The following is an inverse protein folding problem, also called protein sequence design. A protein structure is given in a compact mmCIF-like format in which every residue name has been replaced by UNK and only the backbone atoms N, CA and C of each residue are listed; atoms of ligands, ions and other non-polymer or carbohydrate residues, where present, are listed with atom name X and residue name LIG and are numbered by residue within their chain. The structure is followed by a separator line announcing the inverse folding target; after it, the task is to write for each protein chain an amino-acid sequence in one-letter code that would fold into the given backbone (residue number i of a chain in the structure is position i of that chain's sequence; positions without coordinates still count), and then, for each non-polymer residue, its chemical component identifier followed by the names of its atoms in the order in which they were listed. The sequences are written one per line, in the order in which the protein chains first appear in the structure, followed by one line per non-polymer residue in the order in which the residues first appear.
data_IF_935059187032
#
_entry.id   IF_935059187032
#
_cell.length_a   1.000
_cell.length_b   1.000
_cell.length_c   1.000
_cell.angle_alpha   90.00
_cell.angle_beta   90.00
_cell.angle_gamma   90.00
#
_symmetry.space_group_name_H-M   'P 1'
#
loop_
_entity.id
_entity.type
_entity.pdbx_description
1 polymer ?
#
# COMPACT_ATOMS: atom_id res chain seq x y z
N UNK A 1 -15.27 -1.48 -12.66
CA UNK A 1 -14.84 -0.98 -12.23
C UNK A 1 -14.67 0.29 -13.83
N UNK A 2 -14.97 1.66 -13.48
CA UNK A 2 -14.94 2.27 -15.06
C UNK A 2 -13.92 2.17 -15.57
N UNK A 3 -13.80 2.35 -17.28
CA UNK A 3 -12.96 2.14 -17.66
C UNK A 3 -11.68 3.53 -17.93
N UNK A 4 -11.14 2.73 -17.35
CA UNK A 4 -9.86 4.14 -17.62
C UNK A 4 -9.63 4.96 -16.12
N UNK A 5 -9.92 4.35 -14.94
CA UNK A 5 -9.53 4.77 -13.94
C UNK A 5 -8.07 3.99 -13.42
N UNK A 6 -7.30 5.33 -13.41
CA UNK A 6 -6.26 5.02 -12.85
C UNK A 6 -5.87 5.36 -11.47
N UNK A 7 -6.56 5.55 -10.90
CA UNK A 7 -6.26 6.03 -9.09
C UNK A 7 -5.63 4.80 -8.43
N UNK A 8 -5.99 3.74 -8.26
CA UNK A 8 -5.17 2.74 -7.80
C UNK A 8 -3.40 2.56 -8.35
N UNK A 9 -4.00 2.48 -9.85
CA UNK A 9 -2.24 2.83 -9.89
C UNK A 9 -1.07 3.84 -9.59
N UNK A 10 -2.09 4.82 -9.82
CA UNK A 10 -0.93 6.61 -9.64
C UNK A 10 -0.39 5.80 -8.18
N UNK A 11 -1.97 5.84 -7.05
CA UNK A 11 -1.31 5.33 -5.60
C UNK A 11 -0.37 4.81 -5.24
N UNK A 12 -0.38 3.12 -5.85
CA UNK A 12 0.72 2.62 -6.24
C UNK A 12 2.33 3.09 -6.27
N UNK A 13 2.32 3.59 -7.64
CA UNK A 13 3.42 4.28 -7.95
C UNK A 13 3.96 5.25 -7.37
N UNK A 14 3.26 6.19 -6.59
CA UNK A 14 3.67 7.13 -5.87
C UNK A 14 3.83 6.68 -4.64
N UNK A 15 3.51 5.76 -4.14
CA UNK A 15 3.75 4.63 -2.76
C UNK A 15 5.39 3.89 -3.38
N UNK A 16 5.58 4.28 -3.94
CA UNK A 16 7.23 3.32 -4.39
C UNK A 16 8.34 4.64 -4.35
N UNK A 17 7.76 5.93 -4.80
CA UNK A 17 8.57 6.95 -4.87
C UNK A 17 8.04 8.40 -4.12
N UNK A 18 9.25 8.93 -3.48
CA UNK A 18 8.80 10.12 -2.77
C UNK A 18 7.85 11.41 -3.24
N UNK A 19 8.33 11.47 -4.61
CA UNK A 19 7.50 12.40 -5.66
C UNK A 19 7.69 12.02 -6.88
N UNK A 20 6.39 12.03 -7.45
CA UNK A 20 6.78 11.63 -9.55
C UNK A 20 6.43 13.10 -10.36
N UNK A 21 7.35 12.73 -11.36
CA UNK A 21 6.82 14.46 -12.52
C UNK A 21 5.64 13.69 -12.89
N UNK A 22 4.89 14.78 -13.48
CA UNK A 22 3.91 14.17 -14.30
C UNK A 22 3.92 13.70 -16.10
N UNK A 23 5.29 13.84 -16.37
CA UNK A 23 5.58 12.88 -17.54
C UNK A 23 5.89 11.56 -17.17
N UNK A 24 6.66 11.30 -16.29
CA UNK A 24 7.01 10.25 -15.53
C UNK A 24 6.00 9.14 -14.79
N UNK A 25 4.84 9.73 -14.39
CA UNK A 25 3.35 9.54 -14.04
C UNK A 25 2.85 8.78 -15.42
N UNK A 26 3.21 9.70 -16.37
CA UNK A 26 2.31 9.10 -17.64
C UNK A 26 2.86 7.92 -17.96
N UNK A 27 3.99 8.01 -18.10
CA UNK A 27 5.20 6.91 -18.81
C UNK A 27 4.32 5.76 -17.77
N UNK A 28 4.84 5.65 -16.62
CA UNK A 28 4.62 4.64 -15.31
C UNK A 28 3.57 3.82 -15.60
N UNK A 29 2.40 4.73 -16.08
CA UNK A 29 1.01 4.28 -15.51
C UNK A 29 0.26 3.73 -16.85
N UNK A 30 0.68 4.35 -17.96
CA UNK A 30 0.27 3.85 -19.95
C UNK A 30 1.47 2.60 -20.17
N UNK A 31 2.49 2.47 -19.44
CA UNK A 31 3.41 1.13 -19.91
C UNK A 31 2.85 -0.14 -19.26
N UNK A 32 2.25 -1.16 -20.36
CA UNK A 32 1.64 -2.14 -19.39
C UNK A 32 3.05 -2.98 -18.28
N UNK A 33 2.31 -3.41 -17.16
CA UNK A 33 3.13 -4.23 -16.59
C UNK A 33 3.39 -5.57 -17.26
N UNK A 34 4.61 -5.59 -17.23
CA UNK A 34 5.60 -6.74 -18.12
C UNK A 34 5.18 -7.84 -16.64
N UNK A 35 4.95 -8.91 -16.96
CA UNK A 35 4.74 -10.29 -16.28
C UNK A 35 6.15 -10.58 -16.55
N UNK A 36 6.70 -10.91 -15.48
CA UNK A 36 8.23 -11.43 -15.51
C UNK A 36 8.37 -12.86 -15.61
N UNK A 37 8.40 -13.30 -17.18
CA UNK A 37 8.66 -14.69 -17.54
C UNK A 37 9.58 -14.66 -18.44
N UNK A 38 10.74 -15.27 -17.68
CA UNK A 38 11.16 -16.29 -18.42
C UNK A 38 10.57 -17.35 -19.66
N UNK A 39 10.62 -16.39 -21.02
CA UNK A 39 10.63 -17.81 -22.17
C UNK A 39 11.04 -17.52 -23.04
N UNK A 40 11.55 -18.28 -23.77
CA UNK A 40 12.38 -18.33 -24.73
C UNK A 40 11.81 -17.80 -26.33
N UNK A 41 12.12 -17.77 -27.50
CA UNK A 41 12.14 -17.12 -28.32
C UNK A 41 10.91 -17.79 -29.36
N UNK A 42 10.51 -17.24 -30.01
CA UNK A 42 10.38 -17.88 -31.38
C UNK A 42 9.57 -16.91 -32.22
N UNK A 43 9.97 -16.86 -33.44
CA UNK A 43 9.43 -15.74 -34.10
C UNK A 43 8.54 -16.19 -35.14
N UNK A 44 7.09 -15.71 -34.95
CA UNK A 44 6.26 -15.76 -36.40
C UNK A 44 5.65 -14.37 -36.84
N UNK A 45 5.88 -14.25 -37.87
CA UNK A 45 5.31 -13.00 -38.75
C UNK A 45 3.52 -13.15 -38.27
N UNK A 46 3.28 -11.85 -38.28
CA UNK A 46 1.35 -11.83 -38.03
C UNK A 46 1.27 -9.83 -37.43
N UNK A 47 0.44 -9.38 -38.68
CA UNK A 47 0.62 -8.01 -38.64
C UNK A 47 -0.35 -7.23 -37.86
N UNK A 48 0.82 -6.44 -36.47
CA UNK A 48 0.26 -5.44 -35.62
C UNK A 48 -0.70 -4.76 -35.99
N UNK A 49 -2.26 -5.38 -35.69
CA UNK A 49 -3.18 -4.21 -36.03
C UNK A 49 -2.94 -3.34 -34.43
N UNK A 50 -2.26 -1.85 -35.23
CA UNK A 50 -1.69 -0.56 -34.63
C UNK A 50 -3.58 -0.21 -33.49
N UNK A 51 -3.86 -0.40 -32.66
CA UNK A 51 -4.92 0.30 -32.13
C UNK A 51 -4.52 1.55 -31.57
N UNK A 52 -4.24 2.54 -32.38
CA UNK A 52 -3.59 3.76 -31.99
C UNK A 52 -5.28 3.97 -31.40
N UNK A 53 -5.19 3.83 -29.54
CA UNK A 53 -5.24 4.47 -28.58
C UNK A 53 -4.49 5.72 -28.17
N UNK A 54 -5.24 6.83 -29.01
CA UNK A 54 -4.28 8.40 -28.53
C UNK A 54 -4.15 8.26 -27.62
N UNK A 55 -2.78 9.12 -27.39
CA UNK A 55 -2.17 9.13 -26.28
C UNK A 55 -2.52 10.30 -25.55
N UNK A 56 -3.71 11.11 -26.08
CA UNK A 56 -4.70 12.35 -25.52
C UNK A 56 -5.70 11.54 -24.59
N UNK A 57 -6.33 10.51 -25.21
CA UNK A 57 -7.30 9.77 -24.13
C UNK A 57 -6.55 9.48 -22.91
N UNK A 58 -5.71 8.91 -22.74
CA UNK A 58 -4.68 8.13 -21.91
C UNK A 58 -4.15 9.67 -20.82
N UNK A 59 -3.90 10.47 -21.60
CA UNK A 59 -3.62 11.75 -20.35
C UNK A 59 -4.59 12.05 -20.34
N UNK A 60 -5.76 12.67 -20.80
CA UNK A 60 -6.91 13.07 -19.96
C UNK A 60 -7.66 12.30 -19.13
N UNK A 61 -7.68 10.66 -19.50
CA UNK A 61 -8.28 9.88 -17.85
C UNK A 61 -7.11 10.05 -17.14
N UNK A 62 -5.35 10.14 -17.10
CA UNK A 62 -4.92 10.19 -15.96
C UNK A 62 -5.13 11.65 -15.52
N UNK A 63 -5.58 12.94 -15.77
CA UNK A 63 -4.94 13.96 -15.34
C UNK A 63 -7.07 14.19 -14.27
N UNK A 64 -7.96 13.55 -14.80
CA UNK A 64 -8.80 12.83 -14.29
C UNK A 64 -8.66 12.48 -13.37
N UNK A 65 -8.17 11.21 -12.91
CA UNK A 65 -8.13 10.44 -11.60
C UNK A 65 -7.18 11.20 -10.94
N UNK A 66 -5.65 11.65 -11.72
CA UNK A 66 -5.26 12.49 -10.75
C UNK A 66 -6.14 13.88 -9.51
N UNK A 67 -6.67 14.77 -10.40
CA UNK A 67 -7.71 15.53 -10.36
C UNK A 67 -8.79 15.07 -8.71
N UNK A 68 -8.87 13.87 -9.19
CA UNK A 68 -9.81 13.06 -8.07
C UNK A 68 -8.80 12.43 -7.36
N UNK A 69 -7.95 12.30 -7.15
CA UNK A 69 -7.46 11.91 -5.85
C UNK A 69 -6.50 12.85 -5.03
N UNK A 70 -6.54 14.60 -5.73
CA UNK A 70 -6.02 15.66 -5.56
C UNK A 70 -7.60 15.86 -4.47
N UNK A 71 -8.31 16.31 -4.46
CA UNK A 71 -9.83 16.29 -4.82
C UNK A 71 -10.33 16.02 -3.63
N UNK A 72 -10.04 14.85 -3.66
CA UNK A 72 -10.11 13.78 -2.47
C UNK A 72 -8.58 13.64 -0.84
N UNK A 73 -7.80 14.64 -1.16
CA UNK A 73 -6.93 14.77 -0.40
C UNK A 73 -5.89 13.51 0.19
N UNK A 74 -5.81 12.66 -1.33
CA UNK A 74 -4.87 11.37 -1.11
C UNK A 74 -3.69 12.03 -1.88
N UNK A 75 -3.57 12.85 -3.11
CA UNK A 75 -2.89 13.26 -2.99
C UNK A 75 -2.48 14.75 -3.29
N UNK A 76 -1.53 15.47 -3.11
CA UNK A 76 -0.88 17.13 -3.43
C UNK A 76 0.39 17.25 -4.92
N UNK A 77 -0.01 18.52 -5.38
CA UNK A 77 1.00 19.00 -6.37
C UNK A 77 1.71 19.62 -6.14
N UNK A 78 2.79 19.84 -6.77
CA UNK A 78 4.34 20.74 -6.04
C UNK A 78 4.50 21.14 -7.72
N UNK A 79 4.38 22.44 -7.72
CA UNK A 79 5.15 22.91 -9.38
C UNK A 79 6.60 23.44 -8.75
N UNK A 80 7.76 22.76 -9.25
CA UNK A 80 9.07 23.16 -9.43
C UNK A 80 9.26 23.18 -10.50
N UNK A 81 9.90 24.96 -10.97
CA UNK A 81 9.98 25.39 -12.12
C UNK A 81 8.99 24.99 -13.39
N UNK A 82 9.09 24.57 -14.27
CA UNK A 82 8.34 24.15 -15.21
C UNK A 82 8.01 22.81 -14.85
N UNK A 83 8.08 21.88 -14.20
CA UNK A 83 7.31 20.73 -13.97
C UNK A 83 6.62 20.24 -12.63
N UNK A 84 5.40 19.83 -13.34
CA UNK A 84 4.61 19.63 -12.06
C UNK A 84 4.51 17.91 -11.47
N UNK A 85 5.00 17.94 -10.29
CA UNK A 85 5.05 16.81 -9.35
C UNK A 85 4.10 16.03 -8.49
N UNK A 86 3.44 14.81 -8.13
CA UNK A 86 2.76 14.41 -7.08
C UNK A 86 3.12 13.89 -6.42
N UNK A 87 3.18 13.94 -4.98
CA UNK A 87 3.48 13.04 -3.78
C UNK A 87 1.98 12.73 -3.24
N UNK A 88 2.24 11.42 -2.54
CA UNK A 88 0.89 10.93 -1.54
C UNK A 88 1.20 11.97 0.28
N UNK A 89 -0.52 12.33 0.16
CA UNK A 89 -0.48 12.91 1.77
C UNK A 89 -0.28 12.03 2.64
N UNK A 90 -0.52 12.16 3.88
CA UNK A 90 -0.48 11.06 5.04
C UNK A 90 -1.20 10.57 5.14
N UNK A 91 -2.64 10.85 4.53
CA UNK A 91 -4.03 10.06 4.18
C UNK A 91 -3.73 9.39 2.91
N UNK A 92 -3.54 9.47 1.73
CA UNK A 92 -2.82 8.93 0.49
C UNK A 92 -2.18 7.77 0.84
N UNK A 93 -0.74 8.00 1.62
CA UNK A 93 -0.12 6.81 2.24
C UNK A 93 -0.68 5.90 2.89
N UNK A 94 -1.71 6.08 3.70
CA UNK A 94 -2.74 5.06 4.41
C UNK A 94 -3.57 4.13 3.60
N UNK A 95 -3.92 4.92 2.42
CA UNK A 95 -4.92 4.62 1.21
C UNK A 95 -4.36 3.64 0.33
N UNK A 96 -2.44 3.72 -0.13
CA UNK A 96 -2.03 2.96 -0.74
C UNK A 96 -1.46 1.77 -0.11
N UNK A 97 -0.90 1.95 1.44
CA UNK A 97 -0.96 0.44 2.32
C UNK A 97 -2.33 -0.12 2.22
N UNK A 98 -3.55 0.62 2.23
CA UNK A 98 -4.74 -0.83 2.49
C UNK A 98 -4.81 -1.38 1.07
N UNK A 99 -4.81 -0.48 0.13
CA UNK A 99 -4.78 -1.06 -1.40
C UNK A 99 -3.53 -2.19 -1.80
N UNK A 100 -2.15 -1.92 -1.33
CA UNK A 100 -1.31 -3.11 -1.22
C UNK A 100 -1.46 -4.54 -0.71
N UNK A 101 -2.16 -4.68 0.90
CA UNK A 101 -2.76 -5.51 1.50
C UNK A 101 -4.41 -6.33 0.81
N UNK A 102 -4.66 -5.22 -0.06
CA UNK A 102 -5.99 -6.11 -0.82
C UNK A 102 -5.50 -6.63 -1.82
N UNK A 103 -4.14 -6.30 -2.48
CA UNK A 103 -3.52 -7.01 -3.44
C UNK A 103 -2.41 -8.30 -3.11
N UNK A 104 -2.34 -8.44 -1.85
CA UNK A 104 -1.35 -8.96 -1.53
C UNK A 104 -2.45 -10.36 -0.74
N UNK A 105 -3.48 -10.01 -0.40
CA UNK A 105 -4.34 -11.07 0.35
C UNK A 105 -4.57 -12.38 -0.25
N UNK A 106 -3.78 -12.79 -1.69
CA UNK A 106 -3.65 -14.12 -2.26
C UNK A 106 -2.57 -14.93 -1.90
N UNK A 107 -2.18 -14.44 -1.16
CA UNK A 107 -0.44 -14.80 -0.31
C UNK A 107 -0.66 -14.89 1.30
N UNK A 108 -1.21 -15.83 1.41
CA UNK A 108 -0.55 -15.89 3.23
C UNK A 108 0.36 -16.21 3.40
N UNK A 109 1.15 -15.56 4.09
CA UNK A 109 2.61 -15.44 3.87
C UNK A 109 2.68 -16.67 4.89
N UNK A 110 3.71 -17.55 4.50
CA UNK A 110 3.93 -18.53 5.54
C UNK A 110 4.46 -17.90 7.37
N UNK A 111 4.36 -18.73 7.82
CA UNK A 111 4.39 -18.32 9.42
C UNK A 111 5.60 -18.71 9.23
N UNK A 112 6.74 -17.98 9.43
CA UNK A 112 8.35 -17.89 9.76
C UNK A 112 8.16 -18.25 10.95
N UNK A 113 7.82 -18.47 12.21
CA UNK A 113 7.84 -18.82 13.74
C UNK A 113 7.95 -17.49 14.61
N UNK A 114 7.68 -16.37 13.93
CA UNK A 114 7.69 -14.97 15.03
C UNK A 114 6.65 -14.59 14.66
N UNK A 115 5.97 -14.04 16.03
CA UNK A 115 5.10 -13.48 16.30
C UNK A 115 5.47 -11.75 16.07
N UNK A 116 4.67 -10.93 15.77
CA UNK A 116 4.85 -9.50 15.39
C UNK A 116 3.61 -8.87 16.59
N UNK A 117 4.09 -8.08 17.29
CA UNK A 117 2.87 -7.17 18.83
C UNK A 117 3.56 -6.22 17.91
N UNK A 118 2.43 -5.47 17.55
CA UNK A 118 1.76 -3.57 17.43
C UNK A 118 1.71 -3.63 19.20
N UNK A 119 2.13 -2.49 19.56
CA UNK A 119 1.36 -1.50 20.30
C UNK A 119 1.29 -0.48 19.77
N UNK A 120 0.17 0.06 20.18
CA UNK A 120 -0.68 1.36 19.21
C UNK A 120 -1.19 2.62 20.44
N UNK A 121 -0.90 3.05 21.11
CA UNK A 121 -1.28 3.99 21.86
C UNK A 121 -1.51 5.59 21.11
N UNK A 122 -2.60 5.69 20.89
CA UNK A 122 -2.60 7.65 20.54
C UNK A 122 -3.60 7.90 21.40
N UNK A 123 -3.11 9.50 21.72
CA UNK A 123 -4.06 10.26 22.45
C UNK A 123 -5.41 10.49 21.79
N UNK A 124 -6.52 11.04 22.49
CA UNK A 124 -7.77 11.27 22.07
C UNK A 124 -7.75 11.95 20.69
N UNK A 125 -6.82 12.81 20.60
CA UNK A 125 -6.61 14.08 20.07
C UNK A 125 -6.35 13.60 18.58
N UNK A 126 -6.07 12.27 18.26
CA UNK A 126 -5.41 11.65 17.36
C UNK A 126 -6.66 10.49 16.96
N UNK A 127 -7.46 10.57 17.65
CA UNK A 127 -8.45 9.38 17.15
C UNK A 127 -8.88 9.26 15.94
N UNK A 128 -8.92 10.06 14.76
CA UNK A 128 -9.12 9.47 13.09
C UNK A 128 -7.97 8.99 12.98
N UNK A 129 -6.57 8.64 13.53
CA UNK A 129 -5.45 8.34 12.62
C UNK A 129 -5.45 7.31 13.50
N UNK A 130 -5.63 7.22 14.72
CA UNK A 130 -5.53 5.46 15.86
C UNK A 130 -6.70 4.62 14.57
N UNK A 131 -8.35 5.19 14.65
CA UNK A 131 -8.92 4.12 13.76
C UNK A 131 -8.47 3.76 12.48
N UNK A 132 -7.76 4.40 11.76
CA UNK A 132 -7.24 4.37 10.35
C UNK A 132 -6.32 3.35 10.71
N UNK A 133 -5.07 3.74 11.51
CA UNK A 133 -4.05 2.31 12.04
C UNK A 133 -4.69 1.09 12.60
N UNK A 134 -5.45 1.02 13.35
CA UNK A 134 -6.14 -0.13 13.68
C UNK A 134 -7.23 -0.71 12.24
N UNK A 135 -7.69 -0.33 11.35
CA UNK A 135 -7.96 -0.91 10.29
C UNK A 135 -7.29 -1.40 9.23
N UNK A 136 -6.07 -0.97 9.28
CA UNK A 136 -4.63 -1.24 8.48
C UNK A 136 -4.21 -2.55 9.26
N UNK A 137 -4.20 -2.26 10.53
CA UNK A 137 -3.64 -3.28 11.48
C UNK A 137 -4.67 -4.85 11.24
N UNK A 138 -5.93 -4.48 11.22
CA UNK A 138 -6.83 -5.87 10.97
C UNK A 138 -6.78 -6.10 9.45
N UNK A 139 -6.27 -5.32 8.63
CA UNK A 139 -6.28 -5.91 7.53
C UNK A 139 -4.98 -6.48 6.95
N UNK A 140 -3.74 -5.89 7.95
CA UNK A 140 -2.85 -7.04 7.60
C UNK A 140 -2.83 -8.21 8.68
N UNK A 141 -4.13 -8.77 8.77
CA UNK A 141 -4.18 -9.87 9.60
C UNK A 141 -3.85 -9.83 11.26
N UNK A 142 -3.48 -8.71 11.41
CA UNK A 142 -3.26 -8.72 13.05
C UNK A 142 -4.53 -8.74 13.71
N UNK A 143 -4.32 -9.75 15.00
CA UNK A 143 -5.84 -9.35 16.07
C UNK A 143 -5.54 -8.76 17.19
N UNK A 144 -6.25 -7.84 18.03
CA UNK A 144 -6.11 -7.70 19.37
C UNK A 144 -6.05 -8.21 20.36
N UNK A 145 -4.74 -8.38 20.81
CA UNK A 145 -4.43 -9.06 21.84
C UNK A 145 -5.48 -8.59 23.10
N UNK A 146 -4.81 -7.15 23.61
CA UNK A 146 -5.40 -6.27 24.40
C UNK A 146 -5.37 -4.92 24.03
N UNK A 147 -6.31 -4.32 24.52
CA UNK A 147 -6.23 -2.97 24.65
C UNK A 147 -5.61 -1.84 23.19
N UNK A 148 -3.93 -2.50 23.53
CA UNK A 148 -3.64 -1.61 22.64
C UNK A 148 -2.70 -2.57 21.89
N UNK A 149 -2.33 -3.24 22.75
CA UNK A 149 -1.83 -4.60 22.02
C UNK A 149 -2.17 -5.83 20.85
N UNK A 150 -1.42 -5.59 19.51
CA UNK A 150 -2.27 -6.01 18.54
C UNK A 150 -1.19 -7.41 17.83
N UNK A 151 -1.31 -7.77 17.75
CA UNK A 151 -0.28 -9.86 17.54
C UNK A 151 -0.79 -10.15 16.13
N UNK A 152 -0.01 -10.70 14.95
CA UNK A 152 0.18 -11.29 14.10
C UNK A 152 1.43 -12.33 13.69
N UNK A 153 1.30 -13.75 13.15
CA UNK A 153 2.12 -14.92 12.58
C UNK A 153 2.61 -13.87 11.59
N UNK A 154 1.72 -12.68 10.88
CA UNK A 154 2.33 -12.47 9.57
C UNK A 154 3.87 -11.16 9.54
N UNK A 155 4.50 -11.57 8.41
CA UNK A 155 5.81 -10.73 8.84
C UNK A 155 5.53 -9.47 7.88
N UNK A 156 4.76 -8.61 8.35
CA UNK A 156 4.48 -7.01 8.16
C UNK A 156 5.20 -5.72 8.82
N UNK A 157 6.10 -6.53 9.88
CA UNK A 157 6.68 -5.64 10.83
C UNK A 157 7.32 -4.40 10.16
N UNK A 158 7.85 -4.71 9.00
CA UNK A 158 8.54 -3.30 7.86
C UNK A 158 7.31 -2.63 7.37
N UNK A 159 6.69 -3.35 7.19
CA UNK A 159 5.18 -2.23 6.75
C UNK A 159 5.04 -1.38 7.50
N UNK A 160 5.10 -1.68 8.97
CA UNK A 160 4.51 -0.73 9.98
C UNK A 160 5.73 0.05 10.30
N UNK A 161 6.56 -0.32 10.25
CA UNK A 161 7.91 0.18 10.59
C UNK A 161 8.43 1.85 9.63
N UNK A 162 7.64 1.58 8.10
CA UNK A 162 7.93 2.63 7.58
C UNK A 162 6.64 3.70 7.74
N UNK A 163 5.05 2.40 7.83
CA UNK A 163 3.92 3.48 8.37
C UNK A 163 4.36 4.88 9.95
N UNK A 164 4.80 4.21 11.00
CA UNK A 164 5.73 4.72 12.13
C UNK A 164 6.24 5.93 11.66
N UNK A 165 7.42 5.60 10.84
CA UNK A 165 8.40 6.64 10.62
C UNK A 165 7.61 7.87 9.58
N UNK A 166 7.02 7.44 8.34
CA UNK A 166 5.89 8.39 7.69
C UNK A 166 5.09 8.97 7.95
N UNK A 167 4.46 8.65 9.19
CA UNK A 167 3.85 9.42 10.29
C UNK A 167 4.29 10.19 11.82
N UNK A 168 5.34 9.65 12.16
CA UNK A 168 6.24 10.54 13.33
C UNK A 168 5.49 9.39 14.44
N UNK A 169 5.29 8.74 14.48
CA UNK A 169 4.30 7.72 15.44
C UNK A 169 5.97 7.15 16.53
N UNK A 170 6.70 8.24 17.03
CA UNK A 170 7.96 7.85 17.65
C UNK A 170 7.68 6.92 19.17
N UNK A 171 6.44 7.58 19.50
CA UNK A 171 6.44 7.08 21.42
C UNK A 171 4.79 6.20 21.39
N UNK A 172 4.25 6.24 19.84
CA UNK A 172 2.45 6.24 20.30
C UNK A 172 2.69 4.43 19.78
N UNK A 173 3.60 4.67 18.93
CA UNK A 173 3.57 2.80 18.03
C UNK A 173 4.53 1.99 18.52
N UNK A 174 4.86 1.21 19.33
CA UNK A 174 5.77 0.17 19.11
C UNK A 174 6.19 -1.12 18.25
N UNK A 175 6.59 -1.88 18.00
CA UNK A 175 6.74 -3.22 17.29
C UNK A 175 8.39 -4.01 17.41
N UNK A 176 7.41 -5.38 17.80
CA UNK A 176 8.27 -6.29 18.29
C UNK A 176 8.00 -7.25 17.59
N UNK A 177 9.21 -8.21 17.67
CA UNK A 177 8.83 -9.51 17.34
C UNK A 177 9.23 -10.16 18.40
N UNK A 178 8.92 -11.29 18.16
CA UNK A 178 9.37 -13.02 18.88
C UNK A 178 8.99 -14.00 18.96
N UNK A 179 9.66 -15.30 19.46
CA UNK A 179 9.62 -16.66 18.87
C UNK A 179 9.19 -17.18 20.19
N UNK A 180 9.16 -16.17 21.57
CA UNK A 180 8.76 -16.93 23.03
C UNK A 180 7.99 -16.33 23.66
N UNK A 181 6.96 -16.88 23.33
CA UNK A 181 5.66 -16.38 23.90
C UNK A 181 5.43 -17.79 25.18
N UNK A 182 5.00 -17.32 26.56
CA UNK A 182 4.18 -18.45 27.47
C UNK A 182 3.63 -19.23 26.86
N UNK A 183 3.16 -20.54 27.18
CA UNK A 183 2.53 -22.09 26.36
C UNK A 183 0.75 -21.61 26.25
N UNK A 184 0.68 -20.64 27.46
CA UNK A 184 -0.92 -20.82 27.82
C UNK A 184 -1.79 -19.57 26.39
N UNK A 185 -0.54 -18.69 26.10
CA UNK A 185 -0.49 -17.33 25.56
C UNK A 185 -0.68 -17.82 23.96
N UNK A 186 0.66 -18.96 23.70
CA UNK A 186 1.27 -19.01 22.16
C UNK A 186 -0.53 -20.11 22.06
N UNK A 187 -1.30 -21.22 22.54
CA UNK A 187 -1.96 -22.17 22.30
C UNK A 187 -3.38 -20.80 22.21
N UNK A 188 -3.68 -20.16 22.64
CA UNK A 188 -4.73 -20.02 22.36
C UNK A 188 -4.38 -18.76 20.78
N UNK A 189 -3.19 -18.33 20.35
CA UNK A 189 -3.13 -17.71 19.49
C UNK A 189 -3.53 -18.60 18.49
N UNK A 190 -2.81 -19.60 18.35
CA UNK A 190 -2.93 -20.63 17.47
C UNK A 190 -4.25 -21.25 16.93
N UNK A 191 -4.86 -21.53 18.18
CA UNK A 191 -6.40 -21.64 17.74
C UNK A 191 -6.87 -20.09 17.17
N UNK A 192 -6.77 -19.53 17.16
CA UNK A 192 -6.99 -17.92 16.70
C UNK A 192 -6.75 -17.67 15.54
N UNK A 193 -5.36 -18.23 14.68
CA UNK A 193 -5.14 -18.00 13.22
C UNK A 193 -5.35 -19.14 12.85
N UNK A 194 -5.64 -20.59 13.01
CA UNK A 194 -5.60 -21.62 12.37
C UNK A 194 -7.24 -21.68 11.68
N UNK A 195 -7.96 -20.23 11.84
CA UNK A 195 -9.13 -20.56 11.05
C UNK A 195 -8.96 -20.05 9.82
#
# INVERSE_FOLDING_TARGET
MKPNDYSKKILKILAENKAVSFPDLMEKVTKPLRPSINSVHLPLTGEEKTTQNTPKKAQYALNRSLRGLHESGLVERHFSGQNDYARLTKAGKRKAVSLQLESDSTLVPNWDGQWRIVLLDLPESRKSEREALRYLLKKAGFELLKNSAWISPFPYEHLFMNIKKDLGLTTEMMIMTTNNLDMETETELFKLFAK
#
